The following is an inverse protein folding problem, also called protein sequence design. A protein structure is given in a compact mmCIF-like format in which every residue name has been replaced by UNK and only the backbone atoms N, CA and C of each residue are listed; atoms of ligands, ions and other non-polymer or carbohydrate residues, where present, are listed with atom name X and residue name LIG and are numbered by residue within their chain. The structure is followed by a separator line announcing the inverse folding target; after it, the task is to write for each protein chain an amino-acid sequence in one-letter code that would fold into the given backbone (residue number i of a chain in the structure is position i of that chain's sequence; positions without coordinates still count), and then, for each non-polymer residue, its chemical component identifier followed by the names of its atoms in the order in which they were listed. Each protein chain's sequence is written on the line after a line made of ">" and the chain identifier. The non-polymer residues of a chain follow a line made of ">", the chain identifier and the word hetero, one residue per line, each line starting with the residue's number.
data_IF_900319944166
#
_entry.id   IF_900319944166
#
_cell.length_a   1.000
_cell.length_b   1.000
_cell.length_c   1.000
_cell.angle_alpha   90.00
_cell.angle_beta   90.00
_cell.angle_gamma   90.00
#
_symmetry.space_group_name_H-M   'P 1'
#
loop_
_entity.id
_entity.type
_entity.pdbx_description
1 polymer ?
#
# COMPACT_ATOMS: atom_id res chain seq x y z
N UNK A 1 -11.29 -13.11 -45.48
CA UNK A 1 -12.27 -13.94 -44.74
C UNK A 1 -12.48 -15.17 -44.19
N UNK A 2 -11.97 -15.52 -42.67
CA UNK A 2 -11.94 -16.45 -42.25
C UNK A 2 -12.77 -15.85 -41.16
N UNK A 3 -14.21 -16.56 -40.48
CA UNK A 3 -14.30 -16.38 -39.13
C UNK A 3 -13.70 -17.38 -38.57
N UNK A 4 -13.68 -17.33 -37.18
CA UNK A 4 -12.99 -18.27 -36.26
C UNK A 4 -14.13 -17.94 -35.30
N UNK A 5 -15.77 -19.53 -34.98
CA UNK A 5 -16.34 -19.22 -34.17
C UNK A 5 -15.41 -19.85 -32.56
N UNK A 6 -15.88 -19.02 -31.88
CA UNK A 6 -15.41 -19.51 -30.04
C UNK A 6 -16.59 -19.34 -29.78
N UNK A 7 -16.92 -20.95 -29.33
CA UNK A 7 -17.62 -21.84 -28.46
C UNK A 7 -17.79 -21.33 -27.50
N UNK A 8 -19.00 -20.57 -26.40
CA UNK A 8 -19.12 -20.40 -24.99
C UNK A 8 -19.23 -21.79 -24.01
N UNK A 9 -18.66 -22.23 -23.25
CA UNK A 9 -19.01 -22.84 -22.33
C UNK A 9 -19.57 -22.65 -20.77
N UNK A 10 -20.79 -22.66 -21.35
CA UNK A 10 -21.55 -22.56 -19.71
C UNK A 10 -21.20 -23.58 -18.83
N UNK A 11 -20.90 -23.07 -17.44
CA UNK A 11 -20.77 -24.23 -16.31
C UNK A 11 -21.79 -23.62 -15.25
N UNK A 12 -22.95 -24.57 -15.28
CA UNK A 12 -23.97 -24.48 -13.84
C UNK A 12 -23.24 -24.98 -12.95
N UNK A 13 -23.52 -24.09 -11.78
CA UNK A 13 -22.78 -24.45 -10.40
C UNK A 13 -24.67 -24.34 -9.56
N UNK A 14 -25.22 -25.46 -9.14
CA UNK A 14 -26.30 -25.84 -8.55
C UNK A 14 -25.93 -25.38 -6.40
N UNK A 15 -26.92 -24.32 -6.51
CA UNK A 15 -27.51 -23.87 -5.01
C UNK A 15 -27.83 -25.18 -4.21
N UNK A 16 -26.82 -25.65 -3.19
CA UNK A 16 -27.63 -26.57 -2.27
C UNK A 16 -27.68 -25.50 -0.51
N UNK A 17 -29.30 -25.75 -0.91
CA UNK A 17 -29.52 -24.96 0.65
C UNK A 17 -30.03 -26.28 1.67
N UNK A 18 -29.32 -25.59 2.83
CA UNK A 18 -29.75 -26.10 4.37
C UNK A 18 -30.59 -25.44 5.12
N UNK A 19 -31.69 -25.47 5.33
CA UNK A 19 -32.51 -24.95 6.43
C UNK A 19 -32.55 -25.88 7.65
N UNK A 20 -32.28 -25.13 8.82
CA UNK A 20 -32.30 -25.95 10.21
C UNK A 20 -33.01 -24.84 10.59
N UNK A 21 -34.26 -25.80 11.10
CA UNK A 21 -35.47 -24.97 12.35
C UNK A 21 -35.11 -24.60 13.74
N UNK A 22 -35.68 -23.94 14.22
CA UNK A 22 -36.15 -23.49 15.13
C UNK A 22 -36.23 -24.47 16.65
N UNK A 23 -35.56 -24.42 17.68
CA UNK A 23 -36.58 -25.09 18.99
C UNK A 23 -36.51 -24.29 20.11
N UNK A 24 -37.70 -23.61 20.47
CA UNK A 24 -37.88 -22.79 21.78
C UNK A 24 -37.05 -24.04 23.15
N UNK A 25 -37.23 -23.09 24.45
CA UNK A 25 -36.63 -23.81 25.38
C UNK A 25 -36.66 -22.58 26.67
N UNK A 26 -37.83 -22.18 27.13
CA UNK A 26 -38.35 -21.85 27.77
C UNK A 26 -37.77 -22.36 29.84
N UNK A 27 -36.96 -21.96 30.34
CA UNK A 27 -37.40 -22.20 31.78
C UNK A 27 -36.63 -21.32 32.71
N UNK A 28 -37.33 -20.40 34.16
CA UNK A 28 -36.54 -19.61 35.27
C UNK A 28 -35.97 -20.93 35.64
N UNK A 29 -35.15 -20.42 36.58
CA UNK A 29 -35.42 -19.92 38.18
C UNK A 29 -33.50 -19.48 38.36
N UNK A 30 -34.38 -18.68 39.94
CA UNK A 30 -32.92 -17.88 40.50
C UNK A 30 -32.46 -18.61 41.29
N UNK A 31 -31.32 -18.07 41.51
CA UNK A 31 -30.27 -17.56 43.02
C UNK A 31 -29.18 -17.44 43.53
N UNK A 32 -29.34 -16.37 44.25
CA UNK A 32 -27.94 -16.10 45.28
C UNK A 32 -26.97 -16.15 44.84
N UNK A 33 -25.94 -14.81 45.01
CA UNK A 33 -24.73 -14.48 45.93
C UNK A 33 -23.89 -15.40 45.95
N UNK A 34 -22.60 -15.28 45.92
CA UNK A 34 -21.44 -14.99 46.24
C UNK A 34 -20.17 -14.06 45.92
N UNK A 35 -19.56 -13.35 46.58
CA UNK A 35 -18.70 -12.64 46.38
C UNK A 35 -17.52 -13.07 46.52
N UNK A 36 -16.74 -13.28 44.92
CA UNK A 36 -15.16 -14.06 44.88
C UNK A 36 -14.46 -12.81 44.03
N UNK A 37 -13.15 -12.14 44.47
CA UNK A 37 -12.58 -11.36 44.30
C UNK A 37 -11.81 -12.35 43.19
N UNK A 38 -11.68 -12.31 42.19
CA UNK A 38 -10.68 -12.92 41.03
C UNK A 38 -10.15 -11.68 40.67
N UNK A 39 -9.01 -11.65 41.09
CA UNK A 39 -8.05 -10.83 40.37
C UNK A 39 -7.83 -11.50 39.31
N UNK A 40 -8.18 -10.26 38.46
CA UNK A 40 -8.10 -9.73 37.34
C UNK A 40 -6.20 -10.79 36.72
N UNK A 41 -5.69 -11.24 36.26
CA UNK A 41 -4.23 -11.43 35.95
C UNK A 41 -4.77 -10.68 34.41
N UNK A 42 -4.01 -9.40 34.04
CA UNK A 42 -4.18 -8.86 32.60
C UNK A 42 -2.80 -9.82 31.96
N UNK A 43 -3.47 -10.73 30.92
CA UNK A 43 -3.01 -11.33 30.12
C UNK A 43 -2.46 -10.14 29.37
N UNK A 44 -0.77 -10.00 29.18
CA UNK A 44 -0.35 -9.62 28.46
C UNK A 44 -0.27 -10.13 26.99
N UNK A 45 -0.55 -9.87 25.52
CA UNK A 45 -0.39 -10.47 24.80
C UNK A 45 1.14 -10.78 24.24
N UNK A 46 0.79 -12.44 24.25
CA UNK A 46 2.57 -12.74 23.71
C UNK A 46 2.88 -12.29 22.16
N UNK A 47 4.23 -11.34 22.47
CA UNK A 47 4.08 -10.67 21.34
C UNK A 47 4.73 -11.84 20.28
N UNK A 48 4.12 -12.07 19.49
CA UNK A 48 4.34 -12.93 18.24
C UNK A 48 5.76 -12.22 17.92
N UNK A 49 6.96 -12.53 18.17
CA UNK A 49 7.78 -12.75 16.77
C UNK A 49 7.64 -12.41 15.68
N UNK A 50 6.78 -11.88 14.92
CA UNK A 50 6.50 -10.92 13.56
C UNK A 50 7.82 -10.74 12.95
N UNK A 51 7.98 -11.41 12.02
CA UNK A 51 9.80 -11.73 11.16
C UNK A 51 9.60 -9.99 10.44
N UNK A 52 10.63 -9.62 10.61
CA UNK A 52 10.79 -7.92 10.16
C UNK A 52 10.67 -8.21 8.27
N UNK A 53 10.31 -7.68 7.99
CA UNK A 53 10.09 -7.73 6.82
C UNK A 53 10.71 -6.43 6.14
N UNK A 54 11.69 -7.45 4.61
CA UNK A 54 12.60 -6.37 3.85
C UNK A 54 11.99 -5.46 3.02
N UNK A 55 11.72 -4.32 3.45
CA UNK A 55 10.71 -3.29 2.56
C UNK A 55 11.12 -3.01 1.00
N UNK A 56 12.56 -3.43 0.84
CA UNK A 56 13.31 -2.99 -0.44
C UNK A 56 12.74 -4.70 -1.40
N UNK A 57 12.30 -5.80 -1.36
CA UNK A 57 11.83 -6.32 -1.35
C UNK A 57 10.52 -6.68 -2.15
N UNK A 58 9.69 -5.47 -0.94
CA UNK A 58 8.21 -5.63 -1.42
C UNK A 58 8.18 -4.50 -2.83
N UNK A 59 7.30 -4.74 -3.65
CA UNK A 59 6.42 -3.76 -5.07
C UNK A 59 5.26 -3.93 -4.77
N UNK A 60 4.69 -2.64 -5.40
CA UNK A 60 3.47 -2.17 -5.80
C UNK A 60 3.90 -2.12 -7.64
N UNK A 61 2.57 -3.06 -7.75
CA UNK A 61 2.66 -3.20 -9.47
C UNK A 61 4.08 -3.71 -10.01
N UNK A 62 5.01 -4.47 -9.58
CA UNK A 62 6.39 -4.72 -9.91
C UNK A 62 7.49 -4.02 -9.52
N UNK A 63 6.66 -2.54 -9.16
CA UNK A 63 7.64 -1.65 -8.53
C UNK A 63 8.49 -1.64 -7.43
N UNK A 64 9.87 -1.77 -7.17
CA UNK A 64 10.61 -1.63 -5.45
C UNK A 64 11.10 -0.12 -5.58
N UNK A 65 11.40 0.37 -3.90
CA UNK A 65 11.92 1.29 -4.01
C UNK A 65 13.70 0.92 -4.80
N UNK A 66 14.32 2.35 -5.08
CA UNK A 66 15.79 2.18 -5.27
C UNK A 66 15.90 1.56 -7.15
N UNK A 67 14.65 1.18 -7.83
CA UNK A 67 14.37 1.26 -9.13
C UNK A 67 14.60 2.61 -9.93
N UNK A 68 15.50 2.76 -10.82
CA UNK A 68 15.68 3.75 -11.46
C UNK A 68 14.41 3.40 -12.90
N UNK A 69 14.37 5.08 -13.53
CA UNK A 69 13.25 5.18 -14.45
C UNK A 69 12.64 4.07 -15.51
N UNK A 70 13.97 3.63 -15.81
CA UNK A 70 13.35 2.82 -17.16
C UNK A 70 13.04 1.38 -16.52
N UNK A 71 13.51 0.76 -15.04
CA UNK A 71 13.22 -0.08 -14.79
C UNK A 71 11.87 0.00 -14.39
N UNK A 72 11.36 0.77 -13.43
CA UNK A 72 9.94 1.08 -12.95
C UNK A 72 8.96 1.01 -14.19
N UNK A 73 8.97 1.89 -14.80
CA UNK A 73 8.39 2.07 -16.14
C UNK A 73 8.22 0.80 -17.22
N UNK A 74 9.17 -0.18 -16.96
CA UNK A 74 9.44 -1.44 -17.62
C UNK A 74 8.34 -2.35 -16.57
N UNK A 75 8.72 -2.43 -15.47
CA UNK A 75 7.73 -2.92 -14.55
C UNK A 75 5.88 -2.99 -14.30
N UNK A 76 5.76 -1.43 -14.20
CA UNK A 76 4.35 -1.10 -14.44
C UNK A 76 3.86 -1.49 -15.88
N UNK A 77 4.70 -1.06 -16.60
CA UNK A 77 3.99 -1.56 -18.22
C UNK A 77 3.80 -3.51 -18.25
N UNK A 78 4.73 -4.27 -18.04
CA UNK A 78 4.50 -5.52 -17.91
C UNK A 78 3.81 -5.98 -16.45
N UNK A 79 3.19 -5.36 -15.59
CA UNK A 79 2.43 -5.69 -14.52
C UNK A 79 0.87 -5.41 -15.06
N UNK A 80 1.36 -4.23 -15.01
CA UNK A 80 -0.51 -3.74 -16.19
C UNK A 80 -0.89 -3.62 -16.87
N UNK A 81 -0.13 -4.23 -18.01
CA UNK A 81 -0.29 -5.01 -19.39
C UNK A 81 -0.74 -2.91 -19.81
N UNK A 82 0.67 -1.96 -19.91
CA UNK A 82 0.40 -0.88 -20.14
C UNK A 82 1.43 -0.63 -21.62
N UNK A 83 0.92 0.45 -22.45
CA UNK A 83 1.99 1.08 -23.56
C UNK A 83 2.45 2.34 -23.05
N UNK A 84 3.84 2.80 -23.54
CA UNK A 84 4.36 4.17 -23.52
C UNK A 84 3.37 5.16 -23.42
N UNK A 85 2.34 5.18 -23.97
CA UNK A 85 1.07 5.89 -23.54
C UNK A 85 0.02 6.19 -22.53
N UNK A 86 0.08 5.54 -21.95
CA UNK A 86 -0.30 5.07 -20.49
C UNK A 86 0.74 5.48 -19.43
N UNK A 87 1.76 6.37 -19.28
CA UNK A 87 2.46 6.65 -18.92
C UNK A 87 2.37 8.10 -18.85
N UNK A 88 1.92 8.89 -17.76
CA UNK A 88 2.01 10.20 -17.59
C UNK A 88 3.19 10.80 -17.01
N UNK A 89 4.05 11.39 -17.68
CA UNK A 89 5.33 12.26 -16.77
C UNK A 89 4.93 13.51 -15.81
N UNK A 90 5.38 13.66 -15.35
CA UNK A 90 5.20 15.04 -14.76
C UNK A 90 5.35 16.24 -15.77
N UNK A 91 4.26 16.77 -15.93
CA UNK A 91 3.77 17.54 -17.06
C UNK A 91 5.02 19.45 -16.63
N UNK A 92 5.18 19.72 -15.92
CA UNK A 92 6.46 20.14 -15.61
C UNK A 92 7.46 20.01 -14.90
N UNK A 93 8.47 19.34 -15.84
CA UNK A 93 9.75 18.53 -15.02
C UNK A 93 10.87 19.74 -14.99
N UNK A 94 11.70 19.41 -14.08
CA UNK A 94 12.71 20.33 -14.05
C UNK A 94 13.94 19.72 -14.61
N UNK A 95 14.99 20.81 -15.19
CA UNK A 95 15.84 20.82 -16.35
C UNK A 95 17.37 20.78 -15.45
N UNK A 96 17.79 19.80 -15.76
CA UNK A 96 19.11 19.33 -15.99
C UNK A 96 20.00 21.20 -15.94
N UNK A 97 20.70 21.65 -14.90
CA UNK A 97 21.27 23.00 -15.69
C UNK A 97 22.33 22.96 -16.60
N UNK A 98 23.07 21.51 -16.89
CA UNK A 98 24.34 21.09 -17.53
C UNK A 98 23.57 21.11 -18.63
N UNK A 99 22.58 20.04 -19.22
CA UNK A 99 22.89 19.73 -20.50
C UNK A 99 20.99 19.76 -20.79
N UNK A 100 20.57 20.68 -20.06
CA UNK A 100 19.24 20.96 -20.78
C UNK A 100 17.90 19.92 -20.74
N UNK A 101 18.28 19.12 -20.43
CA UNK A 101 17.41 17.96 -20.23
C UNK A 101 16.68 17.77 -19.32
N UNK A 102 15.13 17.46 -19.49
CA UNK A 102 14.22 17.50 -18.75
C UNK A 102 14.04 16.33 -17.33
N UNK A 103 14.03 16.44 -16.27
CA UNK A 103 14.55 15.41 -15.56
C UNK A 103 13.02 16.03 -14.73
N UNK A 104 11.72 14.64 -15.10
CA UNK A 104 10.78 14.59 -14.21
C UNK A 104 10.77 13.82 -12.97
N UNK A 105 9.98 14.19 -11.91
CA UNK A 105 10.20 14.01 -10.70
C UNK A 105 9.14 12.44 -10.40
N UNK A 106 8.76 12.54 -11.05
CA UNK A 106 7.54 11.90 -10.86
C UNK A 106 6.82 11.00 -12.74
N UNK A 107 6.15 9.69 -12.04
CA UNK A 107 4.72 9.68 -13.43
C UNK A 107 3.57 9.22 -12.94
N UNK A 108 2.53 9.33 -13.91
CA UNK A 108 1.93 8.56 -13.15
C UNK A 108 1.23 7.89 -14.24
N UNK A 109 0.31 6.72 -13.70
CA UNK A 109 -0.47 6.00 -14.44
C UNK A 109 -2.11 5.92 -14.00
N UNK A 110 -2.90 6.17 -15.01
CA UNK A 110 -4.20 6.10 -14.51
C UNK A 110 -5.03 4.36 -15.27
N UNK A 111 -5.68 3.94 -14.10
CA UNK A 111 -5.91 2.59 -13.93
C UNK A 111 -7.46 2.29 -14.07
N UNK A 112 -7.77 1.16 -14.80
CA UNK A 112 -9.60 1.28 -15.12
C UNK A 112 -10.29 2.64 -14.93
N UNK A 113 -11.90 2.02 -14.94
CA UNK A 113 -12.76 3.25 -14.75
C UNK A 113 -13.13 3.61 -13.41
N UNK A 114 -12.75 4.95 -13.61
CA UNK A 114 -13.29 5.90 -12.81
C UNK A 114 -11.76 7.07 -12.00
N UNK A 115 -11.77 7.98 -12.23
CA UNK A 115 -11.25 9.20 -11.67
C UNK A 115 -10.12 9.09 -10.86
N UNK A 116 -10.62 8.53 -9.99
CA UNK A 116 -9.74 8.30 -8.70
C UNK A 116 -8.83 6.76 -8.60
N UNK A 117 -8.78 6.01 -9.52
CA UNK A 117 -7.55 4.77 -9.79
C UNK A 117 -6.17 5.59 -10.50
N UNK A 118 -5.46 5.50 -10.02
CA UNK A 118 -4.34 6.33 -9.84
C UNK A 118 -2.87 5.88 -9.56
N UNK A 119 -2.07 5.11 -10.04
CA UNK A 119 -0.82 5.39 -9.20
C UNK A 119 0.07 6.31 -9.64
N UNK A 120 1.27 6.62 -8.78
CA UNK A 120 2.05 7.54 -9.06
C UNK A 120 3.78 7.09 -8.25
N UNK A 121 4.71 6.91 -9.19
CA UNK A 121 5.62 6.57 -8.84
C UNK A 121 6.64 7.92 -8.83
N UNK A 122 7.29 8.01 -7.74
CA UNK A 122 7.76 8.88 -7.36
C UNK A 122 10.12 8.77 -7.53
N UNK A 123 10.15 9.71 -7.96
CA UNK A 123 11.92 9.56 -7.84
C UNK A 123 12.51 10.85 -7.05
N UNK A 124 13.75 10.44 -6.87
CA UNK A 124 14.64 11.21 -5.67
C UNK A 124 15.99 11.24 -6.21
N UNK A 125 17.46 11.99 -6.24
CA UNK A 125 18.62 12.36 -6.24
C UNK A 125 18.65 11.01 -5.29
N UNK A 126 19.58 9.74 -5.13
CA UNK A 126 20.03 9.26 -4.81
C UNK A 126 21.41 9.39 -3.97
N UNK A 127 21.08 10.73 -2.72
CA UNK A 127 22.13 10.65 -2.13
C UNK A 127 22.13 9.91 -0.19
N UNK A 128 21.13 9.29 -0.74
CA UNK A 128 21.00 7.79 0.37
C UNK A 128 22.88 7.22 0.31
N UNK A 129 22.71 6.66 -1.10
CA UNK A 129 24.06 5.73 -1.26
C UNK A 129 25.18 6.78 -2.04
N UNK A 130 24.91 7.84 -2.03
CA UNK A 130 26.23 8.67 -2.41
C UNK A 130 26.46 9.03 -4.02
N UNK A 131 25.21 8.88 -4.89
CA UNK A 131 25.25 8.80 -6.19
C UNK A 131 24.21 9.73 -6.81
N UNK A 132 23.71 11.26 -6.48
CA UNK A 132 22.93 12.24 -6.55
C UNK A 132 22.53 12.39 -7.80
N UNK A 133 23.34 12.19 -8.93
CA UNK A 133 23.73 12.24 -10.34
C UNK A 133 21.90 10.86 -10.97
N UNK A 134 21.91 10.09 -10.02
CA UNK A 134 21.20 9.21 -10.31
C UNK A 134 20.03 9.28 -9.72
N UNK A 135 18.82 9.09 -10.06
CA UNK A 135 17.54 9.32 -9.77
C UNK A 135 16.38 7.69 -9.61
N UNK A 136 16.24 7.60 -8.28
CA UNK A 136 15.64 6.40 -7.95
C UNK A 136 13.94 6.39 -7.25
N UNK A 137 13.57 5.12 -7.58
CA UNK A 137 12.01 5.29 -7.08
C UNK A 137 12.60 5.60 -5.70
N UNK A 138 11.63 6.43 -5.32
CA UNK A 138 11.68 6.54 -3.51
C UNK A 138 10.47 6.49 -2.66
N UNK A 139 9.21 6.51 -3.95
CA UNK A 139 7.84 6.23 -2.99
C UNK A 139 6.85 5.54 -4.27
N UNK A 140 6.14 5.10 -4.30
CA UNK A 140 5.08 4.33 -4.96
C UNK A 140 3.68 4.61 -4.37
N UNK A 141 3.29 5.23 -5.35
CA UNK A 141 1.36 5.24 -4.26
C UNK A 141 0.54 4.93 -5.49
N UNK A 142 -0.55 4.11 -4.96
CA UNK A 142 -1.32 3.01 -5.89
C UNK A 142 -2.50 3.42 -5.33
N UNK A 143 -3.31 4.40 -5.55
CA UNK A 143 -5.03 4.78 -4.70
C UNK A 143 -6.14 4.12 -5.92
N UNK A 144 -6.94 3.57 -5.16
CA UNK A 144 -8.20 3.48 -6.13
C UNK A 144 -9.31 3.91 -4.55
N UNK A 145 -10.00 4.25 -5.98
CA UNK A 145 -11.71 5.06 -5.34
C UNK A 145 -12.28 3.81 -4.94
N UNK A 146 -13.24 4.25 -4.15
CA UNK A 146 -14.47 3.00 -3.49
C UNK A 146 -15.30 3.28 -4.08
N UNK A 147 -16.12 2.63 -4.37
CA UNK A 147 -17.26 2.41 -4.80
C UNK A 147 -18.52 2.36 -3.25
N UNK A 148 -19.39 2.66 -3.67
CA UNK A 148 -20.45 2.78 -2.64
C UNK A 148 -20.62 1.26 -2.02
N UNK A 149 -20.62 0.52 -2.42
CA UNK A 149 -20.72 -1.07 -2.08
C UNK A 149 -19.14 -1.65 -1.73
N UNK A 150 -17.90 -1.10 -1.65
CA UNK A 150 -16.62 -1.55 -1.65
C UNK A 150 -16.35 -1.12 -0.14
N UNK A 151 -16.29 -2.32 1.06
CA UNK A 151 -15.61 -1.79 2.12
C UNK A 151 -14.10 -1.45 2.04
N UNK A 152 -13.53 -2.25 0.83
CA UNK A 152 -12.28 -2.51 0.66
C UNK A 152 -11.47 -3.77 1.32
N UNK A 153 -11.78 -4.73 1.72
CA UNK A 153 -11.68 -6.06 2.54
C UNK A 153 -10.72 -6.44 1.09
N UNK A 154 -10.95 -6.69 0.39
CA UNK A 154 -10.61 -7.50 -0.80
C UNK A 154 -9.33 -6.73 -1.32
N UNK A 155 -9.14 -5.45 -1.02
CA UNK A 155 -7.79 -5.28 -1.29
C UNK A 155 -6.88 -5.69 -0.17
N UNK A 156 -7.23 -5.53 1.21
CA UNK A 156 -6.05 -5.62 2.19
C UNK A 156 -5.97 -6.93 2.27
N UNK A 157 -6.85 -7.85 2.00
CA UNK A 157 -7.08 -9.19 2.03
C UNK A 157 -5.45 -9.68 0.93
N UNK A 158 -5.44 -9.34 -0.32
CA UNK A 158 -4.81 -9.51 -1.22
C UNK A 158 -3.40 -8.66 -1.03
N UNK A 159 -3.58 -7.55 0.07
CA UNK A 159 -2.16 -7.33 0.64
C UNK A 159 -1.62 -8.23 1.40
N UNK A 160 -2.15 -8.55 2.34
CA UNK A 160 -2.43 -9.98 3.41
C UNK A 160 -1.76 -11.08 2.80
N UNK A 161 -2.42 -11.17 1.82
CA UNK A 161 -2.03 -12.57 0.79
C UNK A 161 0.21 -12.37 0.34
N UNK A 162 0.11 -11.17 0.11
CA UNK A 162 1.58 -11.04 -0.93
C UNK A 162 2.12 -10.45 0.25
N UNK A 163 2.05 -9.59 0.94
CA UNK A 163 3.17 -9.20 2.09
C UNK A 163 3.18 -9.60 3.57
N UNK A 164 2.09 -10.45 3.96
CA UNK A 164 2.29 -10.96 5.08
C UNK A 164 1.20 -10.11 6.14
N UNK A 165 1.17 -10.63 7.14
CA UNK A 165 0.28 -10.00 8.04
C UNK A 165 1.04 -8.26 8.36
N UNK A 166 0.11 -7.28 8.46
CA UNK A 166 1.02 -6.36 9.21
C UNK A 166 1.28 -6.10 10.15
N UNK A 167 2.99 -5.54 10.36
CA UNK A 167 3.29 -5.46 11.95
C UNK A 167 2.68 -4.51 12.34
N UNK A 168 1.57 -3.71 12.05
CA UNK A 168 1.28 -2.31 12.78
C UNK A 168 0.32 -2.19 12.12
N UNK A 169 -0.96 -2.33 13.32
CA UNK A 169 -2.43 -1.48 12.96
C UNK A 169 -2.98 -0.21 13.67
N UNK A 170 -3.12 1.20 12.87
CA UNK A 170 -3.84 2.14 13.53
C UNK A 170 -4.80 2.50 13.37
N UNK A 171 -5.58 3.59 14.23
CA UNK A 171 -6.92 3.71 13.77
C UNK A 171 -8.24 2.71 14.07
N UNK A 172 -9.26 3.24 14.19
CA UNK A 172 -10.18 2.43 13.69
C UNK A 172 -11.51 2.88 13.01
N UNK A 173 -12.14 1.51 12.70
CA UNK A 173 -13.05 1.50 11.73
C UNK A 173 -14.36 2.06 12.60
N UNK A 174 -14.71 2.81 13.05
CA UNK A 174 -15.17 4.05 13.52
C UNK A 174 -15.05 5.39 13.55
N UNK A 175 -13.85 5.39 12.85
CA UNK A 175 -13.31 6.97 12.55
C UNK A 175 -13.27 6.86 11.23
N UNK A 176 -13.54 5.75 10.31
CA UNK A 176 -13.45 5.68 8.55
C UNK A 176 -12.02 5.87 8.38
N UNK A 177 -11.14 5.55 9.17
CA UNK A 177 -9.33 5.56 8.60
C UNK A 177 -8.78 4.90 9.49
N UNK A 178 -8.27 3.24 8.79
CA UNK A 178 -7.86 2.47 9.09
C UNK A 178 -6.44 2.61 8.50
N UNK A 179 -5.03 2.35 9.26
CA UNK A 179 -3.78 2.27 8.10
C UNK A 179 -2.85 0.75 8.73
N UNK A 180 -2.72 0.23 8.09
CA UNK A 180 -1.79 -0.83 8.37
C UNK A 180 -0.38 -0.76 7.60
N UNK A 181 0.74 -1.63 8.35
CA UNK A 181 1.72 -0.99 8.07
C UNK A 181 2.49 -2.36 8.44
N UNK A 182 3.78 -2.31 7.04
CA UNK A 182 4.79 -3.28 7.16
C UNK A 182 6.03 -2.24 7.10
N UNK A 183 6.62 -3.20 7.79
CA UNK A 183 8.50 -2.28 7.82
C UNK A 183 9.06 -3.64 8.77
N UNK A 184 10.27 -2.96 8.29
CA UNK A 184 11.38 -3.32 9.55
C UNK A 184 11.07 -3.68 11.15
N UNK A 185 12.12 -3.78 11.65
CA UNK A 185 11.90 -4.33 13.13
C UNK A 185 11.63 -2.47 14.04
N UNK A 186 11.85 -1.70 13.75
CA UNK A 186 11.64 -0.30 13.96
C UNK A 186 10.69 0.38 13.26
N UNK A 187 9.33 0.34 13.16
CA UNK A 187 8.31 1.16 12.11
C UNK A 187 7.93 2.60 12.76
N UNK A 188 9.18 3.31 12.56
CA UNK A 188 9.42 4.75 12.69
C UNK A 188 8.68 5.46 11.22
N UNK A 189 7.60 5.35 11.02
CA UNK A 189 6.77 5.89 9.76
C UNK A 189 8.07 7.01 8.87
N UNK A 190 8.56 8.24 9.44
CA UNK A 190 8.78 9.38 9.40
C UNK A 190 10.71 8.79 9.16
N UNK A 191 11.48 7.68 9.22
CA UNK A 191 12.42 7.33 9.51
C UNK A 191 12.85 6.21 8.71
N UNK A 192 12.19 5.13 8.38
CA UNK A 192 12.37 3.62 8.18
C UNK A 192 11.08 3.69 6.55
N UNK A 193 11.74 2.75 6.07
CA UNK A 193 11.19 2.34 4.57
C UNK A 193 9.65 1.66 5.29
N UNK A 194 8.69 1.66 4.67
CA UNK A 194 7.71 1.45 5.00
C UNK A 194 6.41 0.66 4.00
N UNK A 195 5.99 -0.20 3.30
CA UNK A 195 4.82 -0.32 3.00
C UNK A 195 3.37 -0.19 3.90
N UNK A 196 2.60 0.66 3.33
CA UNK A 196 1.28 0.73 3.99
C UNK A 196 0.21 0.82 3.17
N UNK A 197 -0.89 0.51 3.98
CA UNK A 197 -2.21 0.52 3.20
C UNK A 197 -3.32 1.61 4.37
N UNK A 198 -3.52 2.10 3.85
CA UNK A 198 -4.60 3.35 4.08
C UNK A 198 -5.92 3.40 3.81
N UNK A 199 -7.30 2.40 4.58
CA UNK A 199 -8.60 2.06 4.34
C UNK A 199 -9.40 3.54 4.67
N UNK A 200 -10.04 4.10 3.61
CA UNK A 200 -10.60 5.35 4.13
C UNK A 200 -11.98 5.35 3.50
N UNK A 201 -12.87 6.44 3.84
CA UNK A 201 -14.17 5.93 3.35
C UNK A 201 -14.39 6.47 1.97
N UNK A 202 -13.57 6.84 1.09
CA UNK A 202 -13.88 7.20 -0.21
C UNK A 202 -12.80 6.61 -1.19
N UNK A 203 -11.28 6.47 -0.18
CA UNK A 203 -10.67 5.40 -1.19
C UNK A 203 -9.83 4.53 -0.46
N UNK A 204 -9.00 3.77 -1.07
CA UNK A 204 -7.85 3.18 -0.51
C UNK A 204 -6.56 2.72 -1.11
N UNK A 205 -5.51 3.15 -0.49
CA UNK A 205 -4.18 3.83 -0.51
C UNK A 205 -2.92 2.40 -0.40
N UNK A 206 -2.52 2.31 -1.23
CA UNK A 206 -0.85 1.58 -0.85
C UNK A 206 -0.13 2.21 -0.95
N UNK A 207 0.91 2.65 0.01
CA UNK A 207 2.41 3.25 -0.17
C UNK A 207 2.96 2.40 0.14
N UNK A 208 4.11 2.22 -0.82
CA UNK A 208 5.54 2.28 -0.60
C UNK A 208 6.60 3.52 -0.57
N UNK A 209 7.09 3.11 0.48
CA UNK A 209 7.69 4.78 0.47
C UNK A 209 9.16 4.49 1.44
N UNK A 210 10.19 5.25 0.81
CA UNK A 210 11.22 5.41 2.08
C UNK A 210 11.42 7.10 2.03
N UNK A 211 11.72 7.46 3.44
CA UNK A 211 11.44 9.11 3.69
C UNK A 211 12.80 9.28 4.00
N UNK A 212 13.52 8.44 4.25
CA UNK A 212 15.24 8.51 4.07
C UNK A 212 15.70 9.13 2.73
N UNK A 213 15.44 8.77 1.84
CA UNK A 213 15.54 9.79 0.56
C UNK A 213 15.27 11.57 0.47
N UNK A 214 13.90 11.77 1.13
CA UNK A 214 13.73 12.97 1.38
C UNK A 214 14.29 13.52 2.65
N UNK A 215 14.73 12.88 3.84
CA UNK A 215 15.68 13.13 4.18
C UNK A 215 16.96 13.73 4.56
N UNK A 216 17.74 12.96 2.80
CA UNK A 216 19.06 13.08 2.97
C UNK A 216 19.14 14.35 1.91
N UNK A 217 18.23 14.47 1.12
CA UNK A 217 18.45 15.80 0.23
C UNK A 217 17.79 16.95 1.41
N UNK A 218 17.02 16.93 2.17
CA UNK A 218 17.11 18.22 3.07
C UNK A 218 18.60 18.08 4.01
N UNK A 219 19.03 17.54 4.37
CA UNK A 219 20.41 17.20 4.81
C UNK A 219 21.57 18.07 4.05
N UNK A 220 21.67 17.59 2.64
CA UNK A 220 22.50 17.87 1.75
C UNK A 220 22.12 19.85 1.32
N UNK A 221 20.54 20.33 1.58
CA UNK A 221 20.21 21.86 1.47
C UNK A 221 20.61 22.39 2.53
N UNK A 222 20.87 21.77 3.88
CA UNK A 222 20.94 22.39 4.89
C UNK A 222 23.28 22.48 4.81
N UNK A 223 23.74 21.97 4.07
CA UNK A 223 24.91 21.82 4.28
C UNK A 223 25.40 23.00 3.22
N UNK A 224 24.24 22.98 2.00
CA UNK A 224 24.86 23.92 0.87
C UNK A 224 24.39 24.92 1.45
N UNK A 225 23.46 25.69 1.95
CA UNK A 225 22.87 26.19 2.54
C UNK A 225 22.78 26.96 4.22
N UNK A 226 23.82 26.51 4.63
CA UNK A 226 24.04 27.05 6.34
C UNK A 226 23.17 27.96 6.89
N UNK A 227 22.68 27.81 7.85
CA UNK A 227 21.78 28.88 8.37
C UNK A 227 23.11 30.31 9.03
N UNK A 228 22.50 31.56 8.93
CA UNK A 228 23.50 32.95 8.70
C UNK A 228 23.20 33.38 10.27
N UNK A 229 23.81 33.40 11.11
CA UNK A 229 23.68 33.48 12.36
C UNK A 229 24.02 35.23 12.57
#
# INVERSE_FOLDING_TARGET
>A
MKRTLCTTLFLAVALSACDSKSDDGKAQAENAAASSVASSQESTPAASSQKAVDVYQLDIAGVRLGMSWDEATAAVKEKMQLTDKDIEPEPYPDKDEKTGEKIPAYFSVKHGHGAGNKMTVRFRPDYLHGQPEKRVVSSVDYQKERGAKEDGSEMFKAAEEKYGEPVRMTGNEGSGTVFYIWCGDDCGIDSDPTLSLVKSTFFINLRLDDPRYENAIKEQERKDNPPKF
#
